data_IF_438569628668
#
_entry.id   IF_438569628668
#
_cell.length_a   1.000
_cell.length_b   1.000
_cell.length_c   1.000
_cell.angle_alpha   90.00
_cell.angle_beta   90.00
_cell.angle_gamma   90.00
#
_symmetry.space_group_name_H-M   'P 1'
#
loop_
_entity.id
_entity.type
_entity.pdbx_description
1 polymer ?
#
# COMPACT_ATOMS: atom_id res chain seq x y z
N UNK A 1 -22.85 -25.19 -8.59
CA UNK A 1 -22.11 -24.55 -8.10
C UNK A 1 -20.83 -25.58 -8.13
N UNK A 2 -19.62 -24.81 -8.11
CA UNK A 2 -18.61 -25.15 -7.77
C UNK A 2 -17.30 -24.92 -7.14
N UNK A 3 -16.80 -25.44 -6.49
CA UNK A 3 -15.79 -25.23 -5.05
C UNK A 3 -14.71 -24.91 -5.69
N UNK A 4 -13.69 -23.90 -5.10
CA UNK A 4 -12.32 -23.76 -5.39
C UNK A 4 -11.76 -23.39 -4.40
N UNK A 5 -10.45 -23.42 -4.15
CA UNK A 5 -9.65 -23.27 -3.01
C UNK A 5 -9.76 -21.52 -3.29
N UNK A 6 -9.11 -21.01 -1.85
CA UNK A 6 -9.09 -19.37 -2.04
C UNK A 6 -8.21 -18.43 -3.11
N UNK A 7 -8.62 -17.59 -3.63
CA UNK A 7 -7.54 -17.21 -4.48
C UNK A 7 -6.76 -16.60 -3.81
N UNK A 8 -5.62 -16.20 -4.66
CA UNK A 8 -4.30 -15.50 -4.35
C UNK A 8 -4.15 -14.27 -4.98
N UNK A 9 -4.16 -12.92 -4.60
CA UNK A 9 -3.56 -11.76 -5.21
C UNK A 9 -1.50 -11.57 -5.03
N UNK A 10 -0.93 -11.75 -5.64
CA UNK A 10 0.55 -11.71 -6.18
C UNK A 10 0.85 -10.09 -5.71
N UNK A 11 -0.13 -9.12 -6.30
CA UNK A 11 0.59 -8.11 -6.49
C UNK A 11 -0.40 -7.32 -5.94
N UNK A 12 -0.49 -6.24 -4.80
CA UNK A 12 -1.07 -5.85 -4.11
C UNK A 12 -1.08 -4.37 -3.54
N UNK A 13 -1.46 -3.25 -3.48
CA UNK A 13 -1.39 -2.54 -2.83
C UNK A 13 -2.35 -1.80 -1.97
N UNK A 14 -2.76 -2.18 -0.69
CA UNK A 14 -3.95 -1.77 0.45
C UNK A 14 -4.01 -0.75 1.01
N UNK A 15 -3.46 0.26 0.56
CA UNK A 15 -2.83 1.18 1.27
C UNK A 15 -3.30 2.29 0.24
N UNK A 16 -3.78 2.47 -1.22
CA UNK A 16 -3.94 2.93 -2.17
C UNK A 16 -5.76 2.29 -2.24
N UNK A 17 -6.68 3.36 -2.88
CA UNK A 17 -8.04 3.11 -3.13
C UNK A 17 -8.07 3.26 -5.02
N UNK A 18 -7.67 2.66 -5.74
CA UNK A 18 -7.32 3.09 -6.60
C UNK A 18 -6.72 4.39 -7.61
N UNK A 19 -6.17 4.77 -8.73
CA UNK A 19 -5.70 6.04 -9.08
C UNK A 19 -5.09 6.31 -10.61
N UNK A 20 -7.02 6.20 -11.31
CA UNK A 20 -7.18 6.25 -12.39
C UNK A 20 -6.08 7.57 -12.97
N UNK A 21 -5.62 8.49 -12.36
CA UNK A 21 -4.63 9.13 -13.13
C UNK A 21 -3.47 9.57 -11.45
N UNK A 22 -2.92 10.45 -12.37
CA UNK A 22 -1.44 11.13 -11.09
C UNK A 22 -2.04 11.52 -10.42
N UNK A 23 -3.27 12.69 -10.38
CA UNK A 23 -3.89 13.26 -9.26
C UNK A 23 -4.61 12.66 -8.35
N UNK A 24 -5.25 11.35 -8.71
CA UNK A 24 -5.83 10.27 -7.64
C UNK A 24 -4.45 9.85 -6.91
N UNK A 25 -3.50 9.73 -7.19
CA UNK A 25 -2.38 9.01 -6.22
C UNK A 25 -1.86 9.98 -5.59
N UNK A 26 -1.65 11.82 -6.28
CA UNK A 26 -1.10 12.70 -5.36
C UNK A 26 -1.78 13.19 -4.58
N UNK A 27 -3.46 12.58 -4.74
CA UNK A 27 -4.31 13.21 -3.44
C UNK A 27 -4.25 12.16 -2.68
N UNK A 28 -3.99 10.96 -2.82
CA UNK A 28 -3.68 10.01 -1.47
C UNK A 28 -2.54 10.33 -1.05
N UNK A 29 -1.48 10.58 -1.60
CA UNK A 29 -0.30 10.76 -0.97
C UNK A 29 0.22 12.20 -0.30
N UNK A 30 -0.24 12.96 -1.29
CA UNK A 30 -0.31 14.50 -0.05
C UNK A 30 -1.23 15.18 0.64
N UNK A 31 -2.97 14.18 0.61
CA UNK A 31 -3.49 14.93 1.25
C UNK A 31 -4.31 14.11 1.98
N UNK A 32 -3.93 13.08 1.74
CA UNK A 32 -4.78 11.73 3.21
C UNK A 32 -3.52 11.36 4.05
N UNK A 33 -4.45 11.65 5.70
CA UNK A 33 -3.50 10.89 6.61
C UNK A 33 -3.32 9.72 6.90
N UNK A 34 -2.09 9.16 7.18
CA UNK A 34 -1.84 7.71 7.86
C UNK A 34 -3.07 7.07 8.09
N UNK A 35 -3.71 8.00 9.29
CA UNK A 35 -4.52 6.83 9.70
C UNK A 35 -5.82 7.22 8.75
N UNK A 36 -6.05 7.72 8.56
CA UNK A 36 -7.65 7.70 6.79
C UNK A 36 -6.70 6.58 5.97
N UNK A 37 -5.81 6.73 5.45
CA UNK A 37 -5.26 5.17 4.58
C UNK A 37 -5.41 3.89 5.13
N UNK A 38 -5.15 3.90 6.47
CA UNK A 38 -5.26 2.54 6.97
C UNK A 38 -6.51 2.06 7.21
N UNK A 39 -7.60 3.30 7.57
CA UNK A 39 -9.27 2.80 7.81
C UNK A 39 -9.50 2.42 6.22
N UNK A 40 -8.89 3.07 5.09
CA UNK A 40 -9.23 2.55 4.14
C UNK A 40 -8.67 1.67 3.31
N UNK A 41 -7.66 0.74 4.14
CA UNK A 41 -7.08 -0.57 3.91
C UNK A 41 -8.11 -1.66 4.93
N UNK A 42 -8.31 -1.09 5.47
CA UNK A 42 -9.13 -2.13 6.50
C UNK A 42 -10.35 -2.53 5.71
N UNK A 43 -10.83 -1.64 4.70
CA UNK A 43 -12.05 -1.41 3.51
C UNK A 43 -11.38 -2.29 2.45
N UNK A 44 -10.65 -2.56 1.76
CA UNK A 44 -10.06 -2.62 0.84
C UNK A 44 -9.68 -4.09 1.34
N UNK A 45 -8.81 -4.58 1.76
CA UNK A 45 -8.91 -6.07 2.51
C UNK A 45 -10.23 -6.83 2.81
N UNK A 46 -11.30 -6.32 3.56
CA UNK A 46 -12.22 -6.92 3.54
C UNK A 46 -13.12 -7.26 1.66
N UNK A 47 -13.20 -6.25 1.49
CA UNK A 47 -13.30 -6.23 0.00
C UNK A 47 -12.88 -7.72 -0.57
N UNK A 48 -11.12 -7.63 -0.43
CA UNK A 48 -10.59 -8.80 -1.32
C UNK A 48 -11.28 -10.44 -0.65
N UNK A 49 -11.10 -10.41 0.21
CA UNK A 49 -11.83 -11.13 1.24
C UNK A 49 -13.32 -11.66 0.81
N UNK A 50 -13.92 -10.95 0.75
CA UNK A 50 -15.25 -10.81 0.15
C UNK A 50 -15.74 -11.65 -1.15
N UNK A 51 -14.59 -11.39 -2.10
CA UNK A 51 -14.25 -11.54 -3.14
C UNK A 51 -13.56 -12.81 -3.71
N UNK A 52 -13.10 -13.78 -2.61
CA UNK A 52 -12.62 -15.17 -2.60
C UNK A 52 -11.37 -14.66 -2.56
N UNK A 53 -10.49 -13.73 -2.08
CA UNK A 53 -9.05 -13.74 -2.44
C UNK A 53 -8.75 -13.77 -0.67
N UNK A 54 -7.89 -15.15 -0.78
CA UNK A 54 -7.65 -15.40 1.13
C UNK A 54 -6.33 -15.34 1.05
N UNK A 55 -5.65 -14.98 0.22
CA UNK A 55 -3.86 -14.46 0.61
C UNK A 55 -3.78 -13.05 -0.29
N UNK A 56 -3.30 -12.59 0.23
CA UNK A 56 -2.44 -11.24 -0.72
C UNK A 56 -1.08 -10.91 -0.15
N UNK A 57 -0.04 -10.34 -1.55
CA UNK A 57 0.98 -10.06 -1.40
C UNK A 57 1.14 -7.99 -1.50
N UNK A 58 1.03 -7.62 -0.48
CA UNK A 58 1.12 -6.00 -0.60
C UNK A 58 2.57 -6.04 -0.88
N UNK A 59 2.86 -5.34 -1.91
CA UNK A 59 4.50 -5.05 -2.47
C UNK A 59 5.00 -3.99 -2.13
N UNK A 60 4.07 -3.08 -1.62
CA UNK A 60 4.14 -1.67 -1.14
C UNK A 60 3.62 -1.07 -0.65
N UNK A 61 3.62 0.00 0.99
CA UNK A 61 2.97 0.93 1.27
C UNK A 61 2.58 1.97 0.63
N UNK A 62 3.28 2.69 0.32
CA UNK A 62 3.06 3.90 -1.31
C UNK A 62 3.25 5.06 -0.49
N UNK A 63 3.88 5.21 0.93
CA UNK A 63 4.31 6.04 1.16
C UNK A 63 3.61 6.00 2.85
N UNK A 64 2.55 5.31 3.25
CA UNK A 64 2.16 4.82 4.15
C UNK A 64 2.84 3.90 5.14
N UNK A 65 4.56 4.35 5.09
CA UNK A 65 5.42 3.66 6.02
C UNK A 65 5.45 2.63 6.15
N UNK A 66 5.36 1.54 7.66
CA UNK A 66 4.74 0.01 8.07
C UNK A 66 3.50 0.11 8.25
N UNK A 67 2.72 0.68 7.43
CA UNK A 67 1.12 0.35 7.99
C UNK A 67 0.59 -0.84 7.69
N UNK A 68 1.24 -1.63 6.04
CA UNK A 68 0.55 -2.23 5.94
C UNK A 68 0.70 -3.69 6.75
N UNK A 69 2.04 -3.64 7.69
CA UNK A 69 2.49 -5.05 8.80
C UNK A 69 1.74 -4.75 9.98
N UNK A 70 1.25 -3.53 9.92
CA UNK A 70 -0.31 -2.84 10.87
C UNK A 70 -1.64 -3.76 10.68
N UNK A 71 -1.77 -3.45 9.00
CA UNK A 71 -2.81 -4.21 8.62
C UNK A 71 -3.08 -5.50 8.98
N UNK A 72 -1.41 -5.95 8.66
CA UNK A 72 -1.28 -7.64 8.97
C UNK A 72 -1.71 -7.95 10.35
N UNK A 73 -0.85 -7.39 10.97
CA UNK A 73 -1.24 -7.85 12.87
C UNK A 73 -2.45 -7.46 12.83
N UNK A 74 -3.27 -6.56 12.78
CA UNK A 74 -5.11 -6.47 12.73
C UNK A 74 -5.83 -7.79 12.52
N UNK A 75 -5.17 -8.75 11.23
CA UNK A 75 -5.97 -9.60 10.27
C UNK A 75 -6.03 -10.28 11.33
N UNK A 76 -4.43 -11.33 11.17
CA UNK A 76 -3.76 -12.29 12.39
C UNK A 76 -4.09 -11.98 13.80
N UNK A 77 -5.01 -11.10 14.20
CA UNK A 77 -5.08 -10.75 15.86
C UNK A 77 -6.68 -10.89 16.12
N UNK A 78 -7.39 -10.54 14.73
CA UNK A 78 -8.77 -11.11 14.73
C UNK A 78 -9.33 -9.41 15.17
N UNK A 79 -8.99 -7.98 14.60
CA UNK A 79 -9.25 -7.26 15.23
C UNK A 79 -9.95 -6.39 13.61
N UNK A 80 -9.80 -6.96 12.79
CA UNK A 80 -10.35 -6.62 11.35
C UNK A 80 -10.13 -7.59 10.28
N UNK A 81 -11.36 -8.34 9.95
CA UNK A 81 -11.41 -9.13 8.76
C UNK A 81 -10.77 -8.59 8.02
N UNK A 82 -10.03 -10.03 7.20
CA UNK A 82 -9.22 -9.83 6.01
C UNK A 82 -8.42 -11.38 5.68
N UNK A 83 -7.73 -11.15 4.43
CA UNK A 83 -6.47 -12.48 3.91
C UNK A 83 -5.58 -12.53 4.65
N UNK A 84 -4.80 -13.81 4.50
CA UNK A 84 -3.78 -13.40 5.06
C UNK A 84 -2.43 -12.74 4.12
N UNK A 85 -1.97 -11.74 5.08
CA UNK A 85 -1.09 -11.13 4.38
C UNK A 85 0.61 -10.68 4.68
N UNK A 86 0.54 -10.83 2.99
CA UNK A 86 2.42 -10.98 2.77
C UNK A 86 2.61 -9.50 2.46
N UNK A 87 3.91 -8.84 3.23
CA UNK A 87 4.08 -7.41 3.32
C UNK A 87 5.19 -6.89 2.63
N UNK A 88 5.64 -6.56 1.80
CA UNK A 88 7.28 -5.54 1.76
C UNK A 88 7.42 -4.23 2.35
N UNK A 89 6.36 -3.71 2.70
CA UNK A 89 6.28 -2.85 3.49
C UNK A 89 6.52 -1.35 2.77
N UNK A 90 7.65 -0.67 2.81
CA UNK A 90 8.13 0.47 1.84
C UNK A 90 9.09 0.19 0.77
N UNK A 91 8.69 0.12 -0.43
CA UNK A 91 9.36 -0.11 -1.47
C UNK A 91 10.67 0.73 -1.40
N UNK A 92 12.08 0.43 -2.48
CA UNK A 92 12.95 1.04 -2.69
C UNK A 92 12.91 1.93 -3.92
N UNK A 93 13.58 2.98 -4.41
CA UNK A 93 13.76 3.76 -5.56
C UNK A 93 15.05 4.03 -5.69
N UNK A 94 15.45 4.55 -6.80
CA UNK A 94 16.56 5.61 -7.05
C UNK A 94 15.85 7.05 -6.71
N UNK A 95 16.62 8.37 -6.66
CA UNK A 95 16.05 9.49 -7.26
C UNK A 95 15.45 9.82 -8.14
N UNK A 96 14.32 10.44 -8.56
CA UNK A 96 13.93 10.19 -9.81
C UNK A 96 13.47 9.45 -10.17
N UNK A 97 13.38 8.01 -9.69
CA UNK A 97 13.02 6.72 -10.59
C UNK A 97 11.36 6.43 -9.69
N UNK A 98 10.92 6.75 -9.19
CA UNK A 98 9.49 6.34 -9.02
C UNK A 98 8.79 7.91 -8.31
N UNK A 99 7.41 8.14 -8.86
CA UNK A 99 7.23 9.26 -8.74
C UNK A 99 6.41 9.65 -7.12
N UNK A 100 6.10 10.93 -7.01
CA UNK A 100 5.54 11.30 -8.03
C UNK A 100 6.62 12.52 -8.29
N UNK A 101 6.22 12.74 -10.09
CA UNK A 101 6.87 14.05 -10.39
C UNK A 101 6.60 14.92 -11.29
N UNK A 102 7.38 16.16 -11.89
CA UNK A 102 6.51 17.25 -12.41
C UNK A 102 6.77 18.47 -11.49
N UNK A 103 6.99 18.26 -9.75
CA UNK A 103 7.16 19.01 -9.02
C UNK A 103 8.28 20.10 -9.09
N UNK A 104 8.13 21.53 -8.47
CA UNK A 104 9.30 22.32 -8.45
C UNK A 104 10.61 21.22 -7.57
N UNK A 105 11.61 21.44 -7.79
CA UNK A 105 12.97 20.90 -7.38
C UNK A 105 13.15 21.43 -5.95
N UNK A 106 12.92 22.89 -5.50
CA UNK A 106 12.58 23.35 -4.15
C UNK A 106 11.55 22.82 -3.27
N UNK A 107 10.76 22.02 -3.26
CA UNK A 107 9.85 21.56 -2.39
C UNK A 107 9.77 19.84 -2.49
N UNK A 108 10.15 19.77 -0.59
CA UNK A 108 9.92 18.36 -0.31
C UNK A 108 9.09 17.95 -0.08
N UNK A 109 8.60 16.89 -0.78
CA UNK A 109 7.35 16.37 -0.74
C UNK A 109 7.23 14.70 -0.15
N UNK A 110 6.30 14.15 0.41
CA UNK A 110 6.30 12.98 0.77
C UNK A 110 5.99 11.68 -0.55
N UNK A 111 7.48 10.71 -0.37
CA UNK A 111 7.44 9.90 -1.47
C UNK A 111 6.60 8.09 -1.17
N UNK A 112 6.06 7.74 -2.13
CA UNK A 112 5.44 6.66 -2.19
C UNK A 112 6.27 5.44 -1.85
N UNK A 113 7.78 5.63 -1.87
CA UNK A 113 8.89 4.59 -2.23
C UNK A 113 9.78 5.67 -0.80
N UNK A 114 11.00 4.52 -0.20
CA UNK A 114 12.32 4.90 0.29
C UNK A 114 13.18 5.10 -0.81
N UNK A 115 13.56 6.22 -0.60
CA UNK A 115 14.81 6.46 -1.50
C UNK A 115 16.41 6.25 -1.26
N UNK A 116 16.56 5.43 -2.09
CA UNK A 116 17.93 4.69 -1.91
C UNK A 116 19.16 4.85 -2.53
N UNK A 117 19.50 6.03 -2.52
CA UNK A 117 20.94 6.81 -3.17
C UNK A 117 22.68 6.00 -2.74
N UNK A 118 22.36 5.60 -1.99
CA UNK A 118 24.19 5.15 -1.66
C UNK A 118 23.76 4.59 -0.10
N UNK A 119 25.19 4.12 0.40
CA UNK A 119 25.30 3.83 1.45
C UNK A 119 24.45 4.47 2.87
N UNK A 120 25.00 6.36 2.38
CA UNK A 120 24.90 7.02 3.22
C UNK A 120 23.16 7.42 3.45
N UNK A 121 22.17 6.74 2.78
CA UNK A 121 20.90 7.06 2.31
C UNK A 121 20.05 6.44 3.16
N UNK A 122 20.31 5.59 4.02
CA UNK A 122 19.46 4.46 4.71
C UNK A 122 19.13 4.76 6.08
#
# INVERSE_FOLDING_TARGET
MTLLPGLIDAHTHVLLQGDVTSADYDTQLFRESLPYRALRASRAVKIALDHGFTALRDVETEGAMYTDVDVKRAINNGVIPGPRMFVATRAMSVSGGYGPSGYSPEITYPMGVQIVDGVESG
#
